data_IF_798606012192
#
_entry.id   IF_798606012192
#
_cell.length_a   1.000
_cell.length_b   1.000
_cell.length_c   1.000
_cell.angle_alpha   90.00
_cell.angle_beta   90.00
_cell.angle_gamma   90.00
#
_symmetry.space_group_name_H-M   'P 1'
#
loop_
_entity.id
_entity.type
_entity.pdbx_description
1 polymer ?
#
# COMPACT_ATOMS: atom_id res chain seq x y z
N UNK A 1 6.01 -3.41 -2.86
CA UNK A 1 5.55 -2.30 -1.34
C UNK A 1 6.03 -0.70 -1.49
N UNK A 2 5.52 -0.17 -0.64
CA UNK A 2 5.36 1.22 -0.64
C UNK A 2 7.12 2.03 -0.22
N UNK A 3 7.08 3.32 -0.92
CA UNK A 3 9.15 3.57 -0.41
C UNK A 3 9.23 3.36 0.85
N UNK A 4 8.55 3.62 1.45
CA UNK A 4 8.27 3.27 3.51
C UNK A 4 9.22 1.92 3.28
N UNK A 5 8.77 1.39 2.35
CA UNK A 5 9.75 -0.33 2.98
C UNK A 5 11.35 -0.53 2.02
N UNK A 6 10.84 0.07 0.65
CA UNK A 6 11.67 -0.22 -0.65
C UNK A 6 12.63 1.00 -0.29
N UNK A 7 12.41 1.69 0.31
CA UNK A 7 13.28 2.83 -0.11
C UNK A 7 14.62 3.49 0.03
N UNK A 8 15.42 2.79 0.73
CA UNK A 8 16.38 2.62 1.55
C UNK A 8 16.97 1.88 0.72
N UNK A 9 16.38 0.67 -0.01
CA UNK A 9 17.38 -0.65 -0.52
C UNK A 9 18.41 0.10 -1.64
N UNK A 10 18.19 1.27 -1.66
CA UNK A 10 18.99 1.83 -3.07
C UNK A 10 20.10 2.41 -2.45
N UNK A 11 20.22 2.78 -1.09
CA UNK A 11 21.21 2.99 -0.57
C UNK A 11 22.18 2.17 0.39
N UNK A 12 21.87 0.91 0.43
CA UNK A 12 22.37 0.41 1.64
C UNK A 12 22.41 -1.30 0.93
N UNK A 13 22.24 -1.43 -0.53
CA UNK A 13 22.74 -2.61 -1.19
C UNK A 13 24.10 -2.66 -1.86
N UNK A 14 24.90 -1.19 -2.08
CA UNK A 14 25.97 -1.57 -2.23
C UNK A 14 27.41 -1.84 -0.65
N UNK A 15 26.72 -1.11 0.33
CA UNK A 15 27.34 -1.78 1.96
C UNK A 15 26.93 -3.03 2.24
N UNK A 16 26.13 -3.97 1.97
CA UNK A 16 25.10 -4.59 2.47
C UNK A 16 24.94 -5.40 1.39
N UNK A 17 25.62 -6.48 0.81
CA UNK A 17 25.63 -7.50 -0.44
C UNK A 17 24.86 -8.54 0.37
N UNK A 18 23.59 -8.36 0.91
CA UNK A 18 23.14 -9.54 1.18
C UNK A 18 21.98 -9.66 0.34
N UNK A 19 21.06 -11.12 0.05
CA UNK A 19 19.83 -11.43 -0.59
C UNK A 19 18.84 -10.74 -0.59
N UNK A 20 18.17 -10.32 -1.61
CA UNK A 20 16.64 -9.70 -0.80
C UNK A 20 15.68 -10.43 -1.45
N UNK A 21 15.06 -11.28 -0.43
CA UNK A 21 13.45 -11.96 -0.64
C UNK A 21 12.30 -11.21 -0.62
N UNK A 22 11.76 -11.27 -1.91
CA UNK A 22 10.60 -10.31 -2.35
C UNK A 22 9.65 -11.15 -3.39
N UNK A 23 8.32 -11.06 -2.76
CA UNK A 23 7.00 -11.25 -3.99
C UNK A 23 7.06 -11.07 -4.99
N UNK A 24 6.32 -11.58 -6.23
CA UNK A 24 6.85 -11.64 -7.50
C UNK A 24 6.44 -9.63 -7.95
N UNK A 25 5.20 -8.99 -7.40
CA UNK A 25 4.87 -7.35 -7.63
C UNK A 25 6.23 -7.00 -6.90
N UNK A 26 6.15 -7.41 -5.81
CA UNK A 26 7.57 -6.32 -5.12
C UNK A 26 9.19 -6.30 -5.32
N UNK A 27 9.33 -7.30 -6.57
CA UNK A 27 10.50 -7.80 -6.69
C UNK A 27 10.55 -6.91 -8.15
N UNK A 28 9.31 -7.05 -8.82
CA UNK A 28 8.97 -6.39 -10.35
C UNK A 28 9.15 -4.58 -9.86
N UNK A 29 8.33 -4.54 -8.72
CA UNK A 29 8.49 -2.84 -8.36
C UNK A 29 10.15 -2.21 -8.24
N UNK A 30 10.77 -3.07 -7.16
CA UNK A 30 12.58 -3.13 -6.74
C UNK A 30 13.24 -3.07 -8.25
N UNK A 31 13.13 -4.06 -8.92
CA UNK A 31 13.74 -4.09 -10.54
C UNK A 31 13.25 -2.69 -11.22
N UNK A 32 12.20 -1.86 -11.47
CA UNK A 32 12.13 -0.92 -11.94
C UNK A 32 12.78 0.02 -11.43
N UNK A 33 13.06 0.05 -9.91
CA UNK A 33 13.70 1.23 -9.23
C UNK A 33 14.66 0.91 -9.31
N UNK A 34 15.56 -0.04 -9.25
CA UNK A 34 16.93 -0.39 -9.21
C UNK A 34 17.19 -0.31 -10.41
N UNK A 35 16.67 -0.39 -11.69
CA UNK A 35 17.53 -0.31 -13.43
C UNK A 35 17.76 1.20 -13.22
N UNK A 36 16.45 2.24 -13.06
CA UNK A 36 17.18 3.56 -12.76
C UNK A 36 17.90 4.40 -12.40
N UNK A 37 18.53 3.99 -11.15
CA UNK A 37 19.61 4.06 -10.12
C UNK A 37 20.80 3.17 -10.81
N UNK A 38 20.58 2.41 -12.06
CA UNK A 38 22.09 1.58 -12.06
C UNK A 38 22.20 0.62 -11.55
N UNK A 39 21.76 0.24 -10.35
CA UNK A 39 21.68 -0.89 -9.36
C UNK A 39 21.58 -2.30 -9.26
N UNK A 40 20.83 -2.04 -10.62
CA UNK A 40 19.80 -4.00 -10.94
C UNK A 40 21.15 -5.09 -10.49
N UNK A 41 22.12 -4.74 -11.39
CA UNK A 41 22.83 -5.29 -11.62
C UNK A 41 23.68 -6.34 -10.27
N UNK A 42 23.67 -5.09 -9.12
CA UNK A 42 24.46 -5.28 -8.08
C UNK A 42 23.06 -6.02 -6.60
N UNK A 43 22.02 -6.26 -7.30
CA UNK A 43 21.36 -6.52 -6.34
C UNK A 43 20.74 -8.53 -6.50
N UNK A 44 21.06 -9.25 -5.48
CA UNK A 44 21.10 -10.59 -5.89
C UNK A 44 18.55 -10.45 -5.59
N UNK A 45 18.46 -10.51 -6.54
CA UNK A 45 16.74 -10.25 -5.69
C UNK A 45 16.05 -11.85 -5.73
N UNK A 46 16.04 -12.15 -4.58
CA UNK A 46 15.22 -13.83 -5.14
C UNK A 46 13.83 -13.40 -4.81
N UNK A 47 12.83 -14.45 -5.60
CA UNK A 47 11.14 -14.52 -5.61
C UNK A 47 10.89 -15.33 -4.57
N UNK A 48 10.25 -15.14 -3.95
CA UNK A 48 9.30 -16.14 -2.58
C UNK A 48 8.05 -15.97 -2.77
N UNK A 49 7.15 -16.76 -2.63
CA UNK A 49 5.53 -16.24 -2.98
C UNK A 49 4.87 -16.92 -1.46
N UNK A 50 3.85 -16.26 -1.15
CA UNK A 50 2.95 -16.71 0.42
C UNK A 50 2.82 -18.25 0.34
N UNK A 51 2.96 -18.82 0.99
CA UNK A 51 3.33 -20.29 1.58
C UNK A 51 4.80 -21.22 0.99
N UNK A 52 5.67 -19.98 1.02
CA UNK A 52 6.91 -20.70 0.79
C UNK A 52 7.61 -20.73 2.11
N UNK A 53 8.67 -21.60 1.77
CA UNK A 53 9.42 -20.77 3.29
C UNK A 53 10.74 -21.01 2.37
N UNK A 54 11.97 -19.91 3.02
CA UNK A 54 13.12 -19.62 2.63
C UNK A 54 13.74 -20.06 4.08
N UNK A 55 14.84 -20.80 3.82
CA UNK A 55 16.12 -21.43 4.64
C UNK A 55 17.21 -20.52 4.90
N UNK A 56 17.29 -19.57 6.03
CA UNK A 56 18.17 -18.93 5.83
C UNK A 56 18.88 -18.40 7.70
N UNK A 57 19.66 -20.15 7.30
CA UNK A 57 20.46 -20.38 8.53
C UNK A 57 20.81 -19.72 9.49
N UNK A 58 20.77 -19.60 10.98
CA UNK A 58 19.94 -20.06 11.56
C UNK A 58 18.50 -20.21 11.57
N UNK A 59 17.95 -18.87 10.90
CA UNK A 59 16.42 -18.96 10.66
C UNK A 59 15.93 -19.69 9.33
N UNK A 60 14.46 -20.37 9.95
CA UNK A 60 13.52 -20.48 8.86
C UNK A 60 12.45 -19.36 8.95
N UNK A 61 12.17 -18.82 7.49
CA UNK A 61 11.26 -18.13 7.45
C UNK A 61 10.11 -18.09 6.02
N UNK A 62 8.95 -18.25 7.28
CA UNK A 62 7.54 -18.87 6.37
C UNK A 62 6.75 -17.69 5.92
N UNK A 63 6.53 -17.35 4.48
CA UNK A 63 5.50 -16.41 4.08
C UNK A 63 4.34 -16.83 3.82
N UNK A 64 3.57 -15.76 4.86
CA UNK A 64 1.78 -16.05 4.32
C UNK A 64 1.16 -14.54 4.20
N UNK A 65 0.36 -15.07 3.05
CA UNK A 65 -0.34 -13.61 2.64
C UNK A 65 -1.18 -12.65 3.77
N UNK A 66 -0.52 -11.39 3.80
CA UNK A 66 -2.09 -10.47 4.17
C UNK A 66 -2.57 -9.82 3.37
N UNK A 67 -3.49 -9.39 3.45
CA UNK A 67 -4.26 -7.99 2.45
C UNK A 67 -3.66 -6.63 3.08
N UNK A 68 -3.47 -6.02 2.29
CA UNK A 68 -3.04 -4.63 2.12
C UNK A 68 -3.15 -3.81 0.49
N UNK A 69 -2.88 -2.52 0.62
CA UNK A 69 -3.04 -2.13 -0.44
C UNK A 69 -2.62 -2.33 -1.66
N UNK A 70 -1.85 -3.27 -1.80
CA UNK A 70 -1.34 -4.34 -2.68
C UNK A 70 -1.56 -5.74 -3.28
N UNK A 71 -1.53 -6.31 -4.34
CA UNK A 71 -1.75 -7.40 -4.54
C UNK A 71 -0.28 -8.39 -3.56
N UNK A 72 -0.25 -9.90 -3.64
CA UNK A 72 0.96 -10.74 -2.60
C UNK A 72 1.50 -9.87 -1.20
N UNK A 73 0.93 -9.17 -0.70
CA UNK A 73 1.34 -8.75 0.28
C UNK A 73 1.72 -9.84 1.12
N UNK A 74 2.95 -10.08 1.92
CA UNK A 74 3.48 -10.92 3.03
C UNK A 74 3.49 -10.74 4.17
N UNK A 75 3.05 -11.31 5.19
CA UNK A 75 3.64 -11.35 6.52
C UNK A 75 4.90 -12.51 7.05
N UNK A 76 5.79 -12.55 8.04
CA UNK A 76 6.73 -13.50 7.97
C UNK A 76 6.09 -14.10 9.34
N UNK A 77 6.73 -15.49 9.20
CA UNK A 77 6.82 -16.55 10.15
C UNK A 77 7.97 -16.46 10.77
N UNK A 78 8.95 -15.90 11.53
CA UNK A 78 10.37 -16.60 12.14
C UNK A 78 10.78 -17.41 12.56
N UNK A 79 10.80 -18.63 12.80
CA UNK A 79 11.68 -19.70 13.38
C UNK A 79 12.96 -19.45 13.80
N UNK A 80 13.23 -19.25 14.92
CA UNK A 80 15.00 -18.80 15.73
C UNK A 80 14.97 -19.79 16.82
N UNK A 81 16.22 -19.66 17.25
CA UNK A 81 17.30 -20.68 17.94
C UNK A 81 16.17 -20.48 19.03
N UNK A 82 15.60 -19.38 19.50
CA UNK A 82 15.08 -18.32 20.82
C UNK A 82 13.20 -18.82 20.95
N UNK A 83 12.97 -19.05 19.75
CA UNK A 83 11.33 -19.37 19.98
C UNK A 83 10.89 -18.92 18.34
N UNK A 84 9.50 -18.74 17.83
CA UNK A 84 8.72 -18.43 16.77
C UNK A 84 8.56 -16.84 16.74
N UNK A 85 8.84 -15.85 16.08
CA UNK A 85 8.93 -14.77 15.85
C UNK A 85 7.69 -14.41 14.95
N UNK A 86 6.42 -13.36 14.66
CA UNK A 86 5.63 -13.46 13.83
C UNK A 86 5.99 -11.87 13.44
N UNK A 87 6.34 -11.25 12.19
CA UNK A 87 5.89 -9.85 11.71
C UNK A 87 4.94 -9.81 10.97
N UNK A 88 4.21 -9.11 11.16
CA UNK A 88 1.99 -8.93 10.64
C UNK A 88 2.77 -8.23 8.91
N UNK A 89 3.59 -7.65 8.85
CA UNK A 89 3.68 -6.97 7.26
C UNK A 89 2.90 -5.86 7.97
N UNK A 90 2.48 -4.84 6.58
CA UNK A 90 1.71 -4.10 6.32
C UNK A 90 0.30 -4.43 5.86
N UNK A 91 -0.78 -4.88 6.92
CA UNK A 91 -2.14 -5.53 6.81
C UNK A 91 -3.22 -4.93 7.10
N UNK A 92 -4.36 -5.72 6.88
CA UNK A 92 -5.58 -5.82 7.18
C UNK A 92 -6.81 -7.11 6.99
N UNK A 93 -7.65 -7.19 8.01
CA UNK A 93 -8.42 -8.06 7.72
C UNK A 93 -9.19 -7.98 6.45
N UNK A 94 -9.13 -7.73 5.00
CA UNK A 94 -10.37 -7.56 4.26
C UNK A 94 -10.60 -8.45 3.83
N UNK A 95 -12.65 -9.37 3.90
CA UNK A 95 -12.63 -10.57 3.86
C UNK A 95 -13.65 -10.40 2.28
N UNK A 96 -13.26 -9.11 1.35
CA UNK A 96 -13.87 -9.38 0.33
C UNK A 96 -12.74 -8.64 -0.93
N UNK A 97 -11.67 -8.91 -0.98
CA UNK A 97 -10.62 -8.03 -1.36
C UNK A 97 -10.68 -8.26 -2.47
N UNK A 98 -10.25 -6.99 -3.34
CA UNK A 98 -10.26 -6.88 -5.03
C UNK A 98 -10.09 -7.77 -5.64
N UNK A 99 -8.70 -8.70 -5.25
CA UNK A 99 -8.21 -9.43 -6.28
C UNK A 99 -8.70 -10.80 -5.22
N UNK A 100 -9.61 -10.83 -4.70
CA UNK A 100 -10.42 -12.03 -4.45
C UNK A 100 -9.04 -13.35 -3.33
N UNK A 101 -8.21 -12.53 -2.14
CA UNK A 101 -7.35 -13.52 -2.33
C UNK A 101 -7.29 -12.91 -0.69
N UNK A 102 -7.88 -13.54 0.26
CA UNK A 102 -7.74 -12.86 1.63
C UNK A 102 -6.35 -13.58 2.51
N UNK A 103 -6.54 -12.51 3.86
CA UNK A 103 -6.01 -12.73 4.22
C UNK A 103 -5.55 -14.36 4.97
N UNK A 104 -4.41 -14.89 5.41
CA UNK A 104 -3.86 -16.42 5.31
C UNK A 104 -4.67 -16.56 7.27
N UNK A 105 -5.50 -16.59 7.32
CA UNK A 105 -6.41 -16.82 8.65
C UNK A 105 -5.92 -18.29 9.49
N UNK A 106 -5.62 -19.67 8.36
CA UNK A 106 -5.12 -20.89 8.80
C UNK A 106 -3.79 -20.88 9.51
N UNK A 107 -2.51 -20.18 8.77
CA UNK A 107 -1.53 -19.75 8.60
C UNK A 107 -1.56 -19.59 10.23
N UNK A 108 -1.90 -17.81 10.29
CA UNK A 108 -2.05 -17.30 12.00
C UNK A 108 -2.16 -18.36 13.30
N UNK A 109 -3.49 -18.64 13.03
CA UNK A 109 -3.95 -20.19 13.71
C UNK A 109 -2.83 -21.86 13.82
N UNK A 110 -2.32 -22.16 12.72
CA UNK A 110 -1.08 -23.07 12.58
C UNK A 110 0.17 -21.86 13.96
N UNK A 111 0.30 -21.48 13.88
CA UNK A 111 1.82 -20.35 14.33
C UNK A 111 1.06 -19.99 15.74
N UNK A 112 -0.09 -19.87 15.75
CA UNK A 112 -0.76 -19.66 17.48
C UNK A 112 -0.39 -21.34 18.39
N UNK A 113 -0.41 -22.24 17.62
CA UNK A 113 -0.65 -23.66 18.09
C UNK A 113 0.72 -24.29 18.44
N UNK A 114 1.52 -23.67 17.32
CA UNK A 114 3.04 -23.85 17.57
C UNK A 114 3.60 -23.38 18.96
N UNK A 115 3.22 -21.87 19.46
CA UNK A 115 3.33 -21.12 20.76
C UNK A 115 4.33 -19.97 20.03
N UNK A 116 3.82 -18.71 20.15
CA UNK A 116 4.71 -17.59 19.21
C UNK A 116 5.38 -16.74 20.61
N UNK A 117 6.78 -16.76 20.57
CA UNK A 117 7.37 -15.39 21.67
C UNK A 117 7.19 -14.16 21.12
N UNK A 118 7.26 -13.89 20.31
CA UNK A 118 6.72 -12.23 19.78
C UNK A 118 6.04 -12.25 18.61
N UNK A 119 5.17 -10.94 18.50
CA UNK A 119 4.56 -10.23 17.41
C UNK A 119 4.74 -9.43 17.14
N UNK A 120 5.20 -8.98 16.14
CA UNK A 120 5.73 -7.80 15.54
C UNK A 120 4.53 -7.28 14.35
N UNK A 121 3.96 -6.09 15.04
CA UNK A 121 2.52 -5.65 14.38
C UNK A 121 2.42 -4.14 13.85
N UNK A 122 1.82 -4.12 12.95
CA UNK A 122 1.51 -2.87 12.32
C UNK A 122 0.64 -2.30 13.15
N UNK A 123 0.85 -0.52 13.42
CA UNK A 123 0.31 0.36 14.31
C UNK A 123 -0.65 1.45 13.85
N UNK A 124 -0.28 1.57 12.20
CA UNK A 124 0.01 2.52 11.49
C UNK A 124 -2.12 3.05 12.03
N UNK A 125 -2.94 2.31 11.91
CA UNK A 125 -4.26 2.58 12.36
C UNK A 125 -4.88 2.94 13.65
N UNK A 126 -3.71 2.73 14.74
CA UNK A 126 -3.97 2.16 16.15
C UNK A 126 -4.86 3.56 16.61
N UNK A 127 -4.89 4.10 16.60
CA UNK A 127 -6.13 5.77 16.92
C UNK A 127 -7.36 5.78 15.82
N UNK A 128 -7.66 4.85 15.38
CA UNK A 128 -8.74 4.46 14.24
C UNK A 128 -9.69 3.37 14.60
N UNK A 129 -10.84 3.97 15.47
CA UNK A 129 -11.69 2.81 15.83
C UNK A 129 -12.49 2.00 14.83
N UNK A 130 -12.97 0.57 15.16
CA UNK A 130 -13.45 -0.49 14.18
C UNK A 130 -12.64 -1.12 13.42
N UNK A 131 -13.00 -1.50 12.39
CA UNK A 131 -12.57 -1.99 11.47
C UNK A 131 -12.18 -1.17 9.84
N UNK A 132 -11.31 -1.41 9.41
CA UNK A 132 -10.72 -1.31 7.69
C UNK A 132 -11.79 -1.66 6.81
N UNK A 133 -12.69 -0.57 6.39
CA UNK A 133 -13.24 -0.75 5.42
C UNK A 133 -13.03 -1.81 4.38
N UNK A 134 -13.56 -2.79 3.46
CA UNK A 134 -12.87 -3.38 1.88
C UNK A 134 -12.65 -2.41 1.20
N UNK A 135 -11.80 -2.66 0.53
CA UNK A 135 -11.48 -1.91 -0.85
C UNK A 135 -12.06 -1.83 -1.91
N UNK A 136 -13.38 -3.04 -1.91
CA UNK A 136 -14.56 -3.01 -2.60
C UNK A 136 -15.56 -1.65 -2.72
N UNK A 137 -15.54 -1.37 -1.30
CA UNK A 137 -15.86 0.08 -1.27
C UNK A 137 -16.14 1.24 -2.47
N UNK A 138 -14.94 0.92 -2.96
CA UNK A 138 -14.37 2.17 -3.81
C UNK A 138 -14.82 1.82 -5.12
N UNK A 139 -15.24 0.43 -5.85
CA UNK A 139 -16.19 0.58 -7.00
C UNK A 139 -17.30 0.92 -7.21
N UNK A 140 -18.38 1.04 -6.19
CA UNK A 140 -19.54 1.90 -6.47
C UNK A 140 -19.24 3.51 -5.67
N UNK A 141 -18.06 3.67 -5.26
CA UNK A 141 -17.85 5.46 -5.73
C UNK A 141 -17.36 5.99 -6.19
N UNK A 142 -16.57 4.81 -7.57
CA UNK A 142 -16.04 5.31 -8.62
C UNK A 142 -17.32 5.32 -9.78
N UNK A 143 -18.33 4.28 -9.67
CA UNK A 143 -19.26 4.48 -10.75
C UNK A 143 -20.00 5.17 -10.52
N UNK A 144 -20.53 6.03 -8.93
CA UNK A 144 -21.00 7.42 -9.21
C UNK A 144 -20.00 8.84 -9.20
N UNK A 145 -18.81 8.48 -9.52
CA UNK A 145 -18.09 9.70 -9.76
C UNK A 145 -18.16 9.56 -11.37
N UNK A 146 -18.11 8.84 -12.13
CA UNK A 146 -18.53 8.18 -13.62
C UNK A 146 -19.09 8.79 -14.48
N UNK A 147 -20.45 8.18 -13.64
CA UNK A 147 -21.97 8.23 -14.15
C UNK A 147 -21.85 9.79 -14.13
N UNK A 148 -21.48 10.38 -13.13
CA UNK A 148 -21.73 12.17 -13.55
C UNK A 148 -21.02 12.96 -13.99
N UNK A 149 -19.44 12.45 -13.88
CA UNK A 149 -18.65 13.14 -14.97
C UNK A 149 -18.94 13.59 -16.66
N UNK A 150 -19.19 14.34 -16.71
CA UNK A 150 -19.29 15.14 -18.11
C UNK A 150 -18.17 15.46 -19.46
N UNK A 151 -16.72 15.36 -18.29
CA UNK A 151 -15.80 16.33 -19.10
C UNK A 151 -14.71 14.95 -19.12
N UNK A 152 -13.53 15.15 -18.69
CA UNK A 152 -12.44 14.02 -18.30
C UNK A 152 -12.54 13.66 -17.00
N UNK A 153 -11.86 12.37 -16.97
CA UNK A 153 -11.55 11.91 -15.10
C UNK A 153 -10.34 12.51 -14.60
N UNK A 154 -9.51 12.41 -14.23
CA UNK A 154 -8.14 12.16 -13.82
C UNK A 154 -8.60 11.63 -12.66
N UNK A 155 -8.18 10.78 -12.58
CA UNK A 155 -7.44 9.46 -10.95
C UNK A 155 -6.24 9.80 -10.90
N UNK A 156 -5.49 10.31 -9.52
CA UNK A 156 -4.85 10.59 -8.65
C UNK A 156 -4.34 9.45 -7.95
N UNK A 157 -3.48 8.71 -7.79
CA UNK A 157 -3.19 7.76 -6.78
C UNK A 157 -1.58 7.06 -7.03
N UNK A 158 -1.26 6.62 -6.24
CA UNK A 158 0.20 5.82 -5.70
C UNK A 158 0.35 4.90 -6.84
N UNK A 159 1.49 5.07 -7.58
CA UNK A 159 1.85 4.21 -8.80
C UNK A 159 2.06 2.84 -8.70
N UNK A 160 2.38 2.39 -7.36
CA UNK A 160 2.53 1.23 -6.41
C UNK A 160 0.93 0.46 -6.37
N UNK A 161 0.13 1.39 -6.31
CA UNK A 161 -1.34 0.95 -5.52
C UNK A 161 -2.47 -0.06 -6.97
N UNK A 162 -1.67 -1.22 -7.61
CA UNK A 162 -2.42 -1.83 -8.78
C UNK A 162 -3.33 -2.04 -8.25
N UNK A 163 -4.12 -2.71 -7.52
CA UNK A 163 -5.36 -2.54 -7.31
C UNK A 163 -6.53 -1.53 -7.44
N UNK A 164 -5.76 -0.28 -7.37
CA UNK A 164 -6.34 0.70 -7.73
C UNK A 164 -6.61 1.15 -9.50
N UNK A 165 -5.38 0.68 -9.81
CA UNK A 165 -5.67 0.93 -10.96
C UNK A 165 -6.55 -0.43 -12.24
N UNK A 166 -6.41 -1.37 -11.75
CA UNK A 166 -7.63 -2.37 -12.18
C UNK A 166 -9.14 -1.76 -11.68
N UNK A 167 -9.35 -0.96 -10.19
CA UNK A 167 -10.56 -0.43 -9.87
C UNK A 167 -10.95 0.61 -10.91
N UNK A 168 -9.94 1.45 -11.47
CA UNK A 168 -10.19 2.53 -12.50
C UNK A 168 -10.10 2.02 -13.75
N UNK A 169 -9.22 0.95 -14.31
CA UNK A 169 -9.59 0.37 -15.47
C UNK A 169 -11.12 -0.21 -15.62
N UNK A 170 -11.61 -0.88 -14.61
CA UNK A 170 -13.17 -1.76 -14.83
C UNK A 170 -13.70 -0.50 -14.74
N UNK A 171 -14.20 0.52 -14.03
CA UNK A 171 -14.82 1.50 -13.93
C UNK A 171 -14.81 2.31 -15.32
N UNK A 172 -13.89 2.48 -15.68
CA UNK A 172 -13.94 2.84 -17.34
C UNK A 172 -14.51 1.84 -18.36
N UNK A 173 -14.37 0.38 -17.99
CA UNK A 173 -14.79 -0.09 -18.99
C UNK A 173 -16.61 -0.16 -19.21
N UNK A 174 -16.61 0.02 -17.89
CA UNK A 174 -18.67 -0.13 -17.44
C UNK A 174 -19.09 1.05 -17.68
N UNK A 175 -18.30 2.58 -17.73
CA UNK A 175 -18.89 3.54 -18.48
C UNK A 175 -17.91 4.08 -20.29
N UNK A 176 -17.81 3.08 -20.72
CA UNK A 176 -17.50 3.12 -22.05
C UNK A 176 -16.40 4.32 -22.02
N UNK A 177 -15.03 4.27 -21.29
CA UNK A 177 -14.21 5.73 -21.07
C UNK A 177 -12.89 4.93 -21.39
N UNK A 178 -11.90 5.14 -22.70
CA UNK A 178 -10.84 4.70 -22.50
C UNK A 178 -9.85 5.44 -21.25
N UNK A 179 -8.76 4.50 -21.33
CA UNK A 179 -7.68 4.76 -20.13
C UNK A 179 -6.24 5.55 -20.77
N UNK A 180 -5.74 6.40 -20.32
CA UNK A 180 -4.46 6.61 -20.66
C UNK A 180 -3.52 6.55 -19.15
N UNK A 181 -2.31 6.16 -18.90
CA UNK A 181 -1.75 6.14 -17.74
C UNK A 181 -0.32 7.06 -17.88
N UNK A 182 -0.20 8.24 -16.79
CA UNK A 182 0.45 9.26 -17.56
C UNK A 182 1.44 9.59 -16.20
N UNK A 183 2.39 10.03 -16.44
CA UNK A 183 3.70 9.89 -15.62
C UNK A 183 4.10 8.75 -15.84
N UNK A 184 5.93 9.12 -15.68
CA UNK A 184 6.79 7.48 -15.66
C UNK A 184 6.78 6.51 -14.92
N UNK A 185 6.68 6.66 -13.59
CA UNK A 185 6.16 6.02 -12.84
C UNK A 185 5.04 5.09 -13.18
N UNK A 186 3.74 5.88 -12.99
CA UNK A 186 2.61 5.03 -13.23
C UNK A 186 2.61 4.09 -14.48
N UNK A 187 3.02 4.58 -15.47
CA UNK A 187 3.63 3.80 -16.97
C UNK A 187 4.15 2.91 -16.42
N UNK A 188 5.36 2.97 -16.05
CA UNK A 188 5.85 1.72 -15.84
C UNK A 188 5.58 0.55 -14.52
N UNK A 189 5.26 1.70 -13.60
CA UNK A 189 4.75 0.22 -13.02
C UNK A 189 3.28 -0.49 -13.20
N UNK A 190 2.21 0.30 -14.17
CA UNK A 190 1.30 -0.09 -15.06
C UNK A 190 1.99 -1.02 -16.14
N UNK A 191 2.45 -1.08 -17.00
CA UNK A 191 3.58 -1.90 -17.86
C UNK A 191 3.94 -3.59 -17.19
N UNK A 192 4.71 -3.10 -15.73
CA UNK A 192 5.35 -4.13 -15.20
C UNK A 192 4.08 -5.28 -14.32
N UNK A 193 2.72 -4.36 -14.21
CA UNK A 193 1.92 -5.63 -13.72
C UNK A 193 1.33 -6.01 -14.71
N UNK A 194 1.11 -5.49 -15.53
CA UNK A 194 0.54 -6.35 -16.89
C UNK A 194 1.09 -7.42 -17.26
N UNK A 195 2.51 -7.57 -17.43
CA UNK A 195 3.62 -8.53 -17.48
C UNK A 195 3.39 -9.35 -16.33
N UNK A 196 3.40 -8.90 -15.13
CA UNK A 196 3.18 -9.90 -14.57
C UNK A 196 1.83 -10.56 -13.80
N UNK A 197 0.59 -10.37 -14.65
CA UNK A 197 -0.70 -10.51 -14.41
C UNK A 197 -1.47 -9.99 -13.55
N UNK A 198 -0.83 -8.83 -12.67
CA UNK A 198 -1.39 -8.24 -11.83
C UNK A 198 -2.39 -7.12 -12.21
N UNK A 199 -2.52 -6.63 -13.47
CA UNK A 199 -3.15 -5.64 -14.09
C UNK A 199 -3.50 -6.46 -15.38
N UNK A 200 -4.87 -6.31 -15.33
CA UNK A 200 -5.33 -7.03 -16.81
C UNK A 200 -6.33 -5.53 -17.12
N UNK A 201 -6.08 -5.33 -18.65
CA UNK A 201 -6.94 -4.12 -19.38
C UNK A 201 -7.26 -4.99 -20.86
N UNK A 202 -8.78 -5.02 -20.83
CA UNK A 202 -9.31 -5.23 -21.72
C UNK A 202 -8.64 -4.78 -23.28
N UNK A 203 -8.37 -5.53 -24.59
CA UNK A 203 -8.50 -5.04 -25.47
C UNK A 203 -8.83 -3.59 -26.43
N UNK A 204 -7.78 -2.37 -26.52
CA UNK A 204 -8.58 -1.51 -26.82
C UNK A 204 -9.22 -0.87 -26.16
N UNK A 205 -9.14 -1.23 -24.65
CA UNK A 205 -10.03 0.11 -23.57
C UNK A 205 -8.29 1.09 -23.14
N UNK A 206 -7.26 0.56 -23.03
CA UNK A 206 -5.93 1.67 -23.05
C UNK A 206 -5.71 2.62 -24.12
N UNK A 207 -5.39 3.59 -23.89
CA UNK A 207 -4.87 4.33 -25.09
C UNK A 207 -3.25 5.17 -24.82
N UNK A 208 -2.67 5.81 -25.32
CA UNK A 208 -1.44 6.34 -25.18
C UNK A 208 -2.19 8.11 -24.85
N UNK A 209 -1.46 8.60 -23.89
CA UNK A 209 -1.95 10.06 -23.77
C UNK A 209 -2.00 11.03 -25.00
N UNK A 210 -1.11 11.10 -26.21
CA UNK A 210 -1.51 12.14 -27.18
C UNK A 210 -2.65 11.66 -27.82
N UNK A 211 -3.00 9.85 -28.15
CA UNK A 211 -4.28 9.47 -28.56
C UNK A 211 -5.57 9.90 -27.48
N UNK A 212 -5.04 9.66 -26.23
CA UNK A 212 -6.56 10.39 -25.14
C UNK A 212 -7.01 11.78 -25.41
N UNK A 213 -5.88 13.10 -25.25
CA UNK A 213 -6.10 14.13 -25.64
C UNK A 213 -6.64 14.08 -26.74
N UNK A 214 -6.69 13.64 -28.23
CA UNK A 214 -7.65 14.07 -29.05
C UNK A 214 -9.21 13.64 -29.19
N UNK A 215 -9.42 12.52 -27.88
CA UNK A 215 -10.54 12.25 -27.86
C UNK A 215 -11.50 13.23 -27.68
N UNK A 216 -13.11 12.83 -27.33
CA UNK A 216 -13.93 13.64 -26.51
C UNK A 216 -13.92 13.30 -25.29
N UNK A 217 -13.87 14.19 -24.37
CA UNK A 217 -13.51 14.82 -22.97
C UNK A 217 -14.19 13.60 -22.28
N UNK A 218 -15.50 13.47 -22.53
CA UNK A 218 -16.74 12.37 -21.70
C UNK A 218 -16.23 10.53 -21.88
N UNK A 219 -15.22 10.60 -22.91
CA UNK A 219 -14.58 9.57 -23.45
C UNK A 219 -13.28 8.68 -22.52
N UNK A 220 -13.00 9.96 -21.68
CA UNK A 220 -11.24 9.45 -21.14
C UNK A 220 -11.21 9.64 -19.72
N UNK A 221 -10.49 8.37 -19.39
CA UNK A 221 -9.69 9.06 -18.29
C UNK A 221 -8.20 8.40 -18.21
N UNK A 222 -7.57 9.50 -17.03
CA UNK A 222 -6.63 9.59 -17.35
C UNK A 222 -6.06 9.59 -15.91
N UNK A 223 -5.05 8.71 -15.82
CA UNK A 223 -4.87 8.07 -14.40
C UNK A 223 -2.83 9.00 -14.15
N UNK A 224 -3.12 8.81 -12.96
CA UNK A 224 -1.37 9.93 -12.99
C UNK A 224 -1.08 9.68 -11.23
N UNK A 225 -0.11 10.59 -11.38
CA UNK A 225 0.55 10.55 -9.10
C UNK A 225 0.18 12.01 -9.07
N UNK A 226 0.53 11.78 -8.01
CA UNK A 226 1.02 13.40 -7.59
C UNK A 226 0.03 13.60 -6.13
N UNK A 227 -0.78 12.63 -5.47
CA UNK A 227 -1.96 12.70 -4.53
C UNK A 227 -1.23 13.75 -3.06
N UNK A 228 -0.25 13.71 -2.67
CA UNK A 228 0.59 13.81 -1.17
C UNK A 228 0.69 15.26 -1.55
N UNK A 229 0.43 16.26 -2.86
CA UNK A 229 0.59 17.48 -2.88
C UNK A 229 2.28 18.25 -3.53
N UNK A 230 2.87 17.02 -3.87
CA UNK A 230 4.70 17.58 -4.19
C UNK A 230 4.57 18.29 -5.53
N UNK A 231 5.22 19.51 -5.17
CA UNK A 231 4.60 20.26 -6.46
C UNK A 231 5.31 20.04 -8.02
N UNK A 232 6.55 18.90 -7.86
CA UNK A 232 7.12 18.15 -9.18
C UNK A 232 6.08 17.22 -9.59
N UNK A 233 4.98 16.63 -8.96
CA UNK A 233 4.05 15.49 -9.66
C UNK A 233 3.54 16.08 -10.79
N UNK A 234 2.40 15.56 -11.41
CA UNK A 234 1.66 15.83 -12.30
C UNK A 234 0.38 16.49 -11.80
N UNK A 235 -0.25 15.82 -10.30
CA UNK A 235 -1.21 16.87 -10.21
C UNK A 235 -0.73 18.44 -9.44
N UNK A 236 0.99 18.50 -8.86
CA UNK A 236 1.17 19.61 -8.42
C UNK A 236 1.12 20.46 -9.50
N UNK A 237 1.87 19.87 -11.15
CA UNK A 237 2.58 20.80 -11.93
C UNK A 237 0.38 21.10 -12.73
N UNK A 238 0.14 20.29 -12.32
CA UNK A 238 -1.64 20.44 -13.22
C UNK A 238 -2.50 21.84 -12.09
N UNK A 239 -2.06 21.57 -10.96
CA UNK A 239 -2.75 22.68 -9.82
C UNK A 239 -2.15 24.20 -10.46
N UNK A 240 -0.84 24.15 -10.79
CA UNK A 240 0.11 25.33 -11.24
C UNK A 240 -0.13 25.54 -12.31
N UNK A 241 -0.28 24.88 -13.66
CA UNK A 241 -0.80 25.22 -14.73
C UNK A 241 0.61 25.19 -15.44
N UNK A 242 1.48 24.20 -15.20
CA UNK A 242 2.81 23.99 -15.18
C UNK A 242 3.17 22.99 -16.11
N UNK A 243 2.25 22.12 -15.95
CA UNK A 243 2.25 20.93 -16.57
C UNK A 243 2.13 20.70 -18.13
N UNK A 244 3.62 20.09 -19.10
CA UNK A 244 4.04 20.16 -20.29
C UNK A 244 2.85 19.87 -21.21
N UNK A 245 2.77 17.99 -20.74
CA UNK A 245 2.11 17.68 -21.52
C UNK A 245 0.26 17.80 -21.50
N UNK A 246 -0.71 18.03 -21.01
CA UNK A 246 -1.81 18.83 -20.85
C UNK A 246 -2.31 19.70 -19.97
N UNK A 247 -3.19 20.29 -19.85
CA UNK A 247 -3.79 21.20 -18.22
C UNK A 247 -4.78 21.29 -17.90
N UNK A 248 -5.39 20.92 -16.88
CA UNK A 248 -6.69 21.29 -16.55
C UNK A 248 -7.89 22.36 -17.25
N UNK A 249 -9.16 21.50 -18.03
CA UNK A 249 -10.05 22.61 -18.67
C UNK A 249 -10.97 22.32 -17.53
N UNK A 250 -11.85 23.77 -17.65
CA UNK A 250 -12.87 23.60 -17.09
C UNK A 250 -13.88 22.49 -16.94
N UNK A 251 -14.46 21.48 -15.79
CA UNK A 251 -15.47 20.33 -16.30
C UNK A 251 -14.62 19.63 -16.04
N UNK A 252 -12.89 19.21 -15.79
CA UNK A 252 -12.52 18.08 -15.46
C UNK A 252 -13.18 17.61 -14.17
N UNK A 253 -13.54 16.37 -13.96
CA UNK A 253 -13.32 15.67 -12.18
C UNK A 253 -12.14 15.29 -12.13
N UNK A 254 -11.17 15.66 -10.97
CA UNK A 254 -10.34 15.08 -10.48
C UNK A 254 -10.60 14.38 -9.47
N UNK A 255 -10.15 12.85 -9.04
CA UNK A 255 -10.33 12.52 -8.20
C UNK A 255 -8.83 12.11 -7.34
N UNK A 256 -8.88 12.45 -6.03
CA UNK A 256 -7.49 12.30 -5.14
C UNK A 256 -7.95 10.76 -4.47
N UNK A 257 -7.83 9.85 -5.04
CA UNK A 257 -7.41 8.65 -4.67
C UNK A 257 -6.19 7.94 -4.04
N UNK A 258 -5.64 8.29 -2.44
CA UNK A 258 -5.47 8.53 -1.56
C UNK A 258 -5.41 9.50 -0.06
N UNK A 259 -5.17 8.82 1.01
CA UNK A 259 -4.91 9.57 2.18
C UNK A 259 -3.87 10.44 2.26
N UNK A 260 -4.23 11.86 2.90
CA UNK A 260 -2.66 12.23 3.36
C UNK A 260 -2.00 11.47 4.40
N UNK A 261 -0.62 11.18 3.87
CA UNK A 261 0.75 10.88 4.86
C UNK A 261 0.32 12.20 5.55
N UNK A 262 0.72 11.77 7.00
CA UNK A 262 0.98 12.82 7.81
C UNK A 262 2.19 13.98 7.45
N UNK A 263 1.93 15.31 7.95
CA UNK A 263 2.85 16.45 7.42
C UNK A 263 2.47 16.93 6.25
N UNK A 264 1.93 16.23 5.24
CA UNK A 264 1.46 16.41 3.91
C UNK A 264 0.14 17.48 3.63
N UNK A 265 -0.45 17.65 4.31
CA UNK A 265 -2.05 18.00 4.84
C UNK A 265 -2.12 19.14 3.97
N UNK A 266 -1.29 20.33 4.53
CA UNK A 266 -1.07 21.69 4.02
C UNK A 266 -1.04 21.52 2.66
N UNK A 267 0.04 20.91 2.13
CA UNK A 267 0.08 20.61 0.65
C UNK A 267 -0.85 20.19 -0.14
N UNK A 268 -1.90 19.44 0.41
CA UNK A 268 -2.83 18.50 -0.48
C UNK A 268 -3.78 19.49 -0.48
N UNK A 269 -4.18 20.19 0.32
CA UNK A 269 -5.57 20.90 0.54
C UNK A 269 -5.11 22.53 -0.27
N UNK A 270 -3.83 22.61 -0.32
CA UNK A 270 -3.77 23.59 -1.12
C UNK A 270 -3.60 23.23 -2.56
N UNK A 271 -3.05 22.35 -2.88
CA UNK A 271 -3.35 21.50 -4.16
C UNK A 271 -4.77 21.55 -5.00
N UNK A 272 -5.64 21.12 -4.02
CA UNK A 272 -7.01 21.13 -4.29
C UNK A 272 -7.36 22.17 -4.47
N UNK A 273 -7.16 23.33 -3.40
CA UNK A 273 -7.86 24.71 -3.78
C UNK A 273 -7.47 25.19 -5.26
N UNK A 274 -6.46 24.84 -5.16
CA UNK A 274 -5.82 24.98 -6.76
C UNK A 274 -6.39 24.63 -7.92
N UNK A 275 -6.81 23.37 -8.10
CA UNK A 275 -7.61 22.61 -9.52
C UNK A 275 -8.59 23.15 -9.05
N UNK A 276 -9.41 23.58 -7.82
CA UNK A 276 -10.94 24.32 -7.99
C UNK A 276 -10.89 25.54 -8.50
N UNK A 277 -9.43 26.34 -8.10
CA UNK A 277 -9.50 27.62 -9.31
C UNK A 277 -9.52 27.75 -10.44
N UNK A 278 -9.02 26.43 -10.84
CA UNK A 278 -9.02 26.40 -12.50
C UNK A 278 -10.20 25.39 -13.21
N UNK A 279 -11.32 25.26 -12.49
CA UNK A 279 -12.41 25.04 -12.56
C UNK A 279 -12.90 23.24 -13.31
N UNK A 280 -12.00 22.82 -12.36
CA UNK A 280 -12.08 21.38 -12.01
C UNK A 280 -13.12 21.34 -10.84
N UNK A 281 -13.82 20.04 -11.07
CA UNK A 281 -14.68 19.17 -10.05
C UNK A 281 -13.60 17.96 -9.32
N UNK A 282 -13.04 18.54 -8.01
CA UNK A 282 -12.10 17.60 -6.93
C UNK A 282 -13.17 17.13 -5.98
N UNK A 283 -13.02 15.69 -6.32
CA UNK A 283 -13.08 14.35 -5.34
C UNK A 283 -11.90 14.06 -4.60
N UNK A 284 -12.33 13.89 -3.37
CA UNK A 284 -11.04 13.74 -2.33
C UNK A 284 -12.19 13.08 -0.75
N UNK A 285 -11.58 12.27 0.04
CA UNK A 285 -11.92 12.04 1.33
C UNK A 285 -11.83 13.49 1.46
N UNK A 286 -12.79 13.68 2.60
CA UNK A 286 -13.93 13.14 3.10
C UNK A 286 -15.13 13.31 2.26
N UNK A 287 -15.81 13.55 1.03
CA UNK A 287 -16.31 14.14 -0.20
C UNK A 287 -16.74 12.59 -0.01
N UNK A 288 -15.91 11.64 -0.73
CA UNK A 288 -16.89 10.22 -1.30
C UNK A 288 -15.41 9.40 -0.83
N UNK A 289 -15.85 7.96 -0.50
CA UNK A 289 -15.11 7.37 -0.02
C UNK A 289 -13.94 6.87 -1.59
N UNK A 290 -13.45 7.46 -1.82
CA UNK A 290 -12.11 7.18 -3.36
C UNK A 290 -11.40 6.50 -2.53
N UNK A 291 -10.69 6.14 -1.42
CA UNK A 291 -10.00 5.61 -0.65
C UNK A 291 -10.34 5.05 0.49
N UNK A 292 -9.57 3.73 0.29
CA UNK A 292 -9.23 3.10 2.25
C UNK A 292 -8.17 2.63 2.12
N UNK A 293 -7.77 2.84 3.67
CA UNK A 293 -6.49 2.30 4.21
C UNK A 293 -6.22 0.78 4.12
N UNK A 294 -4.53 0.69 3.59
CA UNK A 294 -4.35 -0.89 3.29
C UNK A 294 -4.24 -1.33 4.97
N UNK A 295 -3.95 -0.44 6.00
CA UNK A 295 -3.58 -0.64 7.41
C UNK A 295 -4.85 -0.83 8.08
N UNK A 296 -4.89 -2.28 9.32
CA UNK A 296 -5.58 -2.47 10.32
C UNK A 296 -5.79 -1.17 11.45
N UNK A 297 -7.43 -1.36 11.49
CA UNK A 297 -8.16 -0.96 12.76
C UNK A 297 -7.60 -0.94 14.17
N UNK A 298 -8.50 -0.72 15.10
CA UNK A 298 -8.38 -1.26 16.49
C UNK A 298 -8.69 -2.75 16.72
N UNK A 299 -10.02 -2.90 16.43
CA UNK A 299 -10.61 -4.33 16.78
C UNK A 299 -9.87 -4.94 15.57
N UNK A 300 -9.21 -4.67 14.37
CA UNK A 300 -8.50 -6.06 13.26
C UNK A 300 -7.44 -5.99 14.27
N UNK A 301 -6.40 -5.23 15.37
CA UNK A 301 -4.83 -5.27 15.96
C UNK A 301 -5.57 -6.41 16.44
N UNK A 302 -6.84 -6.04 17.88
CA UNK A 302 -7.14 -6.85 18.91
C UNK A 302 -7.55 -8.33 18.32
N UNK A 303 -8.14 -8.64 17.21
CA UNK A 303 -8.44 -9.76 16.35
C UNK A 303 -6.78 -10.32 15.78
N UNK A 304 -5.63 -9.47 15.60
CA UNK A 304 -4.35 -10.25 15.00
C UNK A 304 -3.99 -10.77 16.44
N UNK A 305 -4.01 -9.98 17.62
CA UNK A 305 -3.45 -10.81 18.90
C UNK A 305 -3.85 -12.03 19.40
N UNK A 306 -5.43 -12.04 19.25
CA UNK A 306 -6.47 -13.29 19.51
C UNK A 306 -5.78 -14.19 18.62
N UNK A 307 -5.79 -14.39 17.59
CA UNK A 307 -5.30 -15.13 16.39
C UNK A 307 -3.83 -15.50 17.01
N UNK A 308 -3.21 -15.04 16.56
CA UNK A 308 -1.75 -15.44 16.98
C UNK A 308 -1.48 -15.34 18.39
N UNK A 309 -1.65 -15.25 19.14
CA UNK A 309 -1.69 -15.39 21.00
C UNK A 309 0.03 -15.81 21.30
N UNK A 310 0.49 -14.13 20.76
CA UNK A 310 1.92 -14.09 20.97
C UNK A 310 2.02 -13.77 22.66
N UNK A 311 3.28 -14.27 23.01
CA UNK A 311 3.96 -14.54 24.26
C UNK A 311 4.55 -12.37 24.87
N UNK A 312 4.69 -11.83 23.74
CA UNK A 312 5.16 -10.51 23.71
C UNK A 312 5.03 -9.98 22.52
N UNK A 313 4.07 -8.89 22.55
CA UNK A 313 3.47 -7.40 21.64
C UNK A 313 4.97 -6.91 21.58
N UNK A 314 5.27 -6.92 20.09
CA UNK A 314 5.73 -5.25 19.78
C UNK A 314 5.52 -4.81 18.84
N UNK A 315 4.64 -3.52 19.43
CA UNK A 315 3.99 -2.14 18.30
C UNK A 315 5.23 -2.38 17.54
N UNK A 316 4.54 -1.94 16.03
CA UNK A 316 5.84 -1.49 14.87
C UNK A 316 5.35 -0.27 13.55
N UNK A 317 5.85 0.46 13.22
CA UNK A 317 5.10 0.84 11.67
C UNK A 317 4.36 1.85 11.86
N UNK A 318 4.81 2.93 13.05
CA UNK A 318 3.46 3.78 13.52
C UNK A 318 4.48 5.04 13.98
N UNK A 319 4.08 6.18 14.46
CA UNK A 319 4.63 7.42 15.31
C UNK A 319 4.68 6.64 16.70
N UNK A 320 5.07 6.81 17.14
CA UNK A 320 5.11 6.84 19.22
C UNK A 320 3.30 6.62 19.85
N UNK A 321 2.87 7.78 19.33
CA UNK A 321 1.64 7.94 19.59
C UNK A 321 0.53 6.51 19.18
N UNK A 322 0.90 5.91 17.88
CA UNK A 322 0.25 4.92 17.78
C UNK A 322 0.98 3.28 18.01
N UNK A 323 1.94 3.17 18.42
CA UNK A 323 2.93 2.43 19.59
C UNK A 323 1.81 2.24 20.70
N UNK A 324 2.01 3.06 21.25
CA UNK A 324 1.26 3.31 22.85
C UNK A 324 0.03 2.85 22.51
N UNK A 325 -1.08 3.17 21.40
CA UNK A 325 -2.49 2.90 21.54
C UNK A 325 -2.41 1.81 21.11
N UNK A 326 -1.51 1.17 20.31
CA UNK A 326 -1.44 -0.27 20.23
C UNK A 326 -1.19 -1.06 21.53
N UNK A 327 -0.59 -0.80 21.97
CA UNK A 327 -0.57 -1.02 23.79
C UNK A 327 -1.33 -1.21 24.40
N UNK A 328 -2.06 -0.01 24.16
CA UNK A 328 -3.52 -0.06 25.17
C UNK A 328 -4.57 -1.17 24.86
N UNK A 329 -4.64 -1.60 23.38
CA UNK A 329 -5.60 -2.24 22.43
C UNK A 329 -5.00 -3.50 22.80
N UNK A 330 -3.41 -3.77 22.74
CA UNK A 330 -3.52 -5.00 23.47
C UNK A 330 -3.65 -5.53 24.94
N UNK A 331 -3.70 -4.58 25.71
CA UNK A 331 -3.79 -4.56 27.09
C UNK A 331 -5.48 -4.69 27.16
N UNK A 332 -6.31 -4.16 26.39
CA UNK A 332 -7.88 -4.25 25.85
C UNK A 332 -8.23 -5.90 26.02
N UNK A 333 -7.02 -6.47 25.00
CA UNK A 333 -7.14 -7.61 24.52
C UNK A 333 -6.75 -8.23 25.51
N UNK A 334 -6.08 -8.32 26.40
CA UNK A 334 -6.09 -9.05 27.73
C UNK A 334 -4.47 -9.81 28.10
N UNK A 335 -3.92 -8.91 26.73
CA UNK A 335 -2.07 -8.75 27.50
C UNK A 335 -1.29 -8.49 28.87
N UNK A 336 -0.83 -8.60 29.50
CA UNK A 336 0.10 -8.20 30.66
C UNK A 336 0.96 -6.96 30.02
N UNK A 337 0.91 -6.02 30.96
CA UNK A 337 1.52 -4.55 30.24
C UNK A 337 3.06 -5.11 30.35
N UNK A 338 3.97 -5.89 30.76
CA UNK A 338 5.35 -6.70 30.90
C UNK A 338 5.64 -7.23 29.71
N UNK A 339 4.78 -7.67 28.91
CA UNK A 339 5.19 -8.02 27.96
C UNK A 339 4.93 -7.42 26.08
N UNK A 340 4.64 -6.27 26.90
CA UNK A 340 4.06 -5.31 25.30
C UNK A 340 5.55 -4.41 25.54
N UNK A 341 6.52 -4.47 24.82
CA UNK A 341 7.29 -3.67 24.34
C UNK A 341 7.46 -2.61 23.16
N UNK A 342 7.57 -1.30 23.90
CA UNK A 342 7.37 -0.27 22.95
C UNK A 342 9.31 0.37 22.74
N UNK A 343 9.26 0.18 21.14
CA UNK A 343 10.89 0.57 21.17
C UNK A 343 11.06 1.42 20.03
N UNK A 344 11.90 2.16 20.13
CA UNK A 344 12.16 2.99 19.18
C UNK A 344 13.70 3.06 18.35
N UNK A 345 13.41 3.51 16.72
CA UNK A 345 14.97 3.40 16.30
C UNK A 345 15.93 3.10 16.45
N UNK A 346 16.72 1.94 16.48
CA UNK A 346 17.93 1.57 17.22
C UNK A 346 18.28 1.01 18.39
N UNK A 347 17.00 0.92 18.99
CA UNK A 347 17.41 0.01 20.27
C UNK A 347 17.07 -0.91 19.44
N UNK A 348 17.75 -2.14 20.65
CA UNK A 348 17.97 -3.76 20.54
C UNK A 348 17.16 -4.58 21.24
N UNK A 349 16.68 -5.44 21.14
CA UNK A 349 15.32 -6.59 21.65
C UNK A 349 16.04 -7.52 21.72
N UNK A 350 16.42 -7.83 22.85
CA UNK A 350 17.06 -9.57 23.18
C UNK A 350 16.66 -10.18 23.76
N UNK A 351 15.90 -11.75 22.85
CA UNK A 351 15.49 -12.78 23.62
C UNK A 351 16.45 -13.63 24.17
N UNK A 352 16.31 -14.00 25.73
CA UNK A 352 17.47 -15.28 26.17
C UNK A 352 16.69 -15.94 27.04
N UNK A 353 16.44 -17.19 27.34
CA UNK A 353 15.73 -17.93 28.33
C UNK A 353 14.47 -17.82 28.17
N UNK A 354 13.75 -17.19 27.08
CA UNK A 354 12.54 -16.81 26.64
C UNK A 354 12.15 -15.39 27.66
N UNK A 355 12.97 -15.03 28.36
CA UNK A 355 12.74 -13.55 28.40
C UNK A 355 13.57 -12.18 27.73
N UNK A 356 12.67 -10.64 27.78
CA UNK A 356 12.81 -9.76 26.65
C UNK A 356 13.56 -8.79 27.67
N UNK A 357 14.87 -8.40 27.18
CA UNK A 357 15.74 -7.55 27.88
C UNK A 357 16.07 -6.30 26.62
N UNK A 358 16.50 -5.36 26.75
CA UNK A 358 16.59 -3.95 25.85
C UNK A 358 17.86 -3.27 26.18
#
# INVERSE_FOLDING_TARGET
>A
KRQDHTGAIRHVIEEIQAPIYATPLTRGLLEVKLAKGGLLEKADLRTVEAGETAHINPFEVEFFHVCHSIPDGVGLGITTPAGLVVHSGDYKFDHTPVDGWPTDYAKLGEFSGRGVLALLADSTNADTPGWTPSEKVIDPAFDKVFSKAKGRIIVASFASLISRMQQVVNAAQRHNRKVAFVGMSMVENAKMAIRLGYLSIPEGLQVNIDQALKMDPSQIVLMSTGTQGEPTSIMGRLSTGTNRQFDVIPGDTIVLSSHPIPGNEESIYRTINRLFRRGANVIYEPLAPVHVSGHASQDEMALMIHLVKPEYLIPIHGELRHLRQHAVIAQEAGMPEDKIEIVENGQIIEFQDGQLSL
#
